data_IF_064544079803
#
_entry.id   IF_064544079803
#
_cell.length_a   1.000
_cell.length_b   1.000
_cell.length_c   1.000
_cell.angle_alpha   90.00
_cell.angle_beta   90.00
_cell.angle_gamma   90.00
#
_symmetry.space_group_name_H-M   'P 1'
#
loop_
_entity.id
_entity.type
_entity.pdbx_description
1 polymer ?
#
# COMPACT_ATOMS: atom_id res chain seq x y z
N UNK A 1 -8.58 -17.02 19.38
CA UNK A 1 -7.73 -15.47 20.61
C UNK A 1 -9.57 -15.15 21.40
N UNK A 2 -9.46 -14.41 22.66
CA UNK A 2 -10.60 -14.03 23.36
C UNK A 2 -11.08 -12.98 22.85
N UNK A 3 -12.69 -12.95 23.12
CA UNK A 3 -13.17 -11.67 22.46
C UNK A 3 -12.87 -10.57 23.02
N UNK A 4 -12.44 -10.37 24.42
CA UNK A 4 -11.46 -9.08 25.13
C UNK A 4 -10.53 -8.95 24.16
N UNK A 5 -9.43 -9.96 23.55
CA UNK A 5 -8.20 -9.73 23.16
C UNK A 5 -8.74 -8.99 22.00
N UNK A 6 -9.47 -9.68 21.08
CA UNK A 6 -10.30 -9.11 19.42
C UNK A 6 -10.20 -7.84 19.60
N UNK A 7 -11.56 -7.35 20.84
CA UNK A 7 -11.38 -5.56 21.56
C UNK A 7 -10.39 -4.90 21.43
N UNK A 8 -9.24 -5.50 22.42
CA UNK A 8 -7.75 -4.51 23.02
C UNK A 8 -7.21 -4.42 21.25
N UNK A 9 -7.41 -5.20 20.48
CA UNK A 9 -6.70 -4.77 19.43
C UNK A 9 -7.32 -4.05 17.99
N UNK A 10 -8.57 -4.17 17.90
CA UNK A 10 -9.86 -3.47 17.58
C UNK A 10 -9.73 -1.79 17.62
N UNK A 11 -9.81 -1.45 19.24
CA UNK A 11 -10.02 -0.53 19.64
C UNK A 11 -8.73 0.99 19.30
N UNK A 12 -7.71 0.43 18.97
CA UNK A 12 -7.16 1.48 18.95
C UNK A 12 -7.34 1.99 17.44
N UNK A 13 -7.83 1.20 16.15
CA UNK A 13 -8.23 0.95 14.68
C UNK A 13 -9.74 1.72 14.65
N UNK A 14 -10.04 1.47 15.46
CA UNK A 14 -11.72 2.16 15.51
C UNK A 14 -11.36 4.11 15.66
N UNK A 15 -10.52 4.02 16.52
CA UNK A 15 -9.76 5.72 16.68
C UNK A 15 -8.90 5.93 14.89
N UNK A 16 -9.08 5.74 14.38
CA UNK A 16 -8.81 5.56 13.09
C UNK A 16 -9.56 6.30 11.76
N UNK A 17 -9.26 6.95 10.25
CA UNK A 17 -10.22 7.22 9.79
C UNK A 17 -9.81 5.75 8.95
N UNK A 18 -11.39 5.40 8.53
CA UNK A 18 -11.47 4.14 8.21
C UNK A 18 -11.18 3.08 6.89
N UNK A 19 -11.32 1.97 6.51
CA UNK A 19 -10.82 1.32 5.77
C UNK A 19 -11.02 1.91 4.12
N UNK A 20 -12.11 2.56 4.18
CA UNK A 20 -12.72 3.01 3.09
C UNK A 20 -11.93 4.59 2.54
N UNK A 21 -11.67 5.77 3.25
CA UNK A 21 -10.99 6.09 3.68
C UNK A 21 -9.31 6.14 3.03
N UNK A 22 -8.65 5.27 3.68
CA UNK A 22 -7.43 4.90 3.79
C UNK A 22 -7.51 4.18 1.93
N UNK A 23 -8.22 3.16 1.02
CA UNK A 23 -8.45 2.54 -0.02
C UNK A 23 -8.42 3.65 -0.79
N UNK A 24 -9.30 5.31 -0.91
CA UNK A 24 -9.34 6.52 -1.78
C UNK A 24 -7.74 7.13 -1.30
N UNK A 25 -7.02 7.11 -0.36
CA UNK A 25 -5.79 8.10 -0.07
C UNK A 25 -4.52 7.16 -0.96
N UNK A 26 -4.78 5.85 -0.13
CA UNK A 26 -3.76 4.56 -1.43
C UNK A 26 -4.35 4.68 -2.76
N UNK A 27 -5.13 4.49 -3.57
CA UNK A 27 -5.87 4.85 -5.19
C UNK A 27 -4.98 5.16 -5.51
N UNK A 28 -5.30 6.90 -4.98
CA UNK A 28 -5.00 7.99 -5.49
C UNK A 28 -3.39 8.44 -5.11
N UNK A 29 -2.61 7.94 -4.76
CA UNK A 29 -1.07 7.75 -4.60
C UNK A 29 -0.32 7.05 -5.30
N UNK A 30 -1.11 5.58 -5.53
CA UNK A 30 -0.33 4.52 -6.15
C UNK A 30 -0.74 4.87 -8.00
N UNK A 31 -1.70 5.59 -8.44
CA UNK A 31 -2.34 6.01 -9.48
C UNK A 31 -0.94 7.14 -9.90
N UNK A 32 -1.20 8.38 -9.23
CA UNK A 32 -0.28 9.66 -9.37
C UNK A 32 1.35 8.51 -9.46
N UNK A 33 2.05 7.93 -8.62
CA UNK A 33 3.12 7.14 -8.49
C UNK A 33 3.11 6.87 -10.10
N UNK A 34 1.99 5.84 -10.30
CA UNK A 34 2.25 4.79 -12.14
C UNK A 34 2.19 5.56 -12.98
N UNK A 35 1.41 7.04 -13.12
CA UNK A 35 1.21 7.93 -14.16
C UNK A 35 2.44 8.61 -14.15
N UNK A 36 2.96 8.84 -13.22
CA UNK A 36 4.78 9.68 -12.97
C UNK A 36 5.77 8.63 -13.40
N UNK A 37 5.72 6.76 -13.30
CA UNK A 37 6.81 6.20 -13.94
C UNK A 37 6.42 5.97 -15.40
N UNK A 38 5.22 5.96 -15.97
CA UNK A 38 4.76 5.88 -17.43
C UNK A 38 5.27 6.82 -17.52
N UNK A 39 5.23 8.20 -17.32
CA UNK A 39 5.93 9.43 -17.98
C UNK A 39 7.69 9.24 -18.05
N UNK A 40 8.13 8.36 -17.51
CA UNK A 40 10.06 8.44 -18.03
C UNK A 40 10.11 7.32 -19.01
N UNK A 41 9.46 6.44 -19.36
CA UNK A 41 9.61 5.28 -20.19
C UNK A 41 8.47 5.59 -21.88
N UNK A 42 9.02 5.80 -22.45
CA UNK A 42 7.82 5.68 -23.77
C UNK A 42 7.39 4.70 -24.64
N UNK A 43 6.13 4.81 -24.01
CA UNK A 43 5.40 3.22 -24.44
C UNK A 43 4.78 2.50 -23.12
N UNK A 44 5.77 2.71 -22.12
CA UNK A 44 4.95 2.01 -20.94
C UNK A 44 3.41 2.42 -20.47
N UNK A 45 3.09 1.03 -20.59
CA UNK A 45 1.20 1.75 -19.78
C UNK A 45 1.27 0.37 -18.39
N UNK A 46 0.32 1.11 -17.84
CA UNK A 46 -0.13 0.39 -16.24
C UNK A 46 -1.43 0.22 -16.22
N UNK A 47 -1.68 -1.13 -15.73
CA UNK A 47 -3.19 -1.76 -14.97
C UNK A 47 -3.26 -1.66 -13.26
N UNK A 48 -4.77 -1.46 -12.89
CA UNK A 48 -4.50 -1.97 -11.59
C UNK A 48 -5.05 -3.38 -11.60
N UNK A 49 -3.74 -3.95 -11.47
CA UNK A 49 -4.20 -5.51 -11.20
C UNK A 49 -4.88 -6.59 -10.11
N UNK A 50 -4.90 -5.43 -8.83
CA UNK A 50 -5.74 -6.00 -8.10
C UNK A 50 -5.74 -4.80 -7.12
N UNK A 51 -7.23 -4.74 -6.53
CA UNK A 51 -7.35 -3.55 -5.32
C UNK A 51 -8.88 -4.21 -4.42
N UNK A 52 -8.58 -5.46 -4.09
CA UNK A 52 -9.65 -5.75 -3.35
C UNK A 52 -9.37 -7.08 -2.42
N UNK A 53 -8.10 -7.09 -2.77
CA UNK A 53 -7.51 -7.86 -1.09
C UNK A 53 -7.62 -7.03 0.31
N UNK A 54 -7.90 -7.29 1.48
CA UNK A 54 -8.20 -6.30 2.67
C UNK A 54 -7.22 -6.86 3.64
N UNK A 55 -6.51 -8.25 3.58
CA UNK A 55 -5.88 -8.97 5.09
C UNK A 55 -5.25 -8.49 5.64
N UNK A 56 -5.31 -8.55 6.76
CA UNK A 56 -4.37 -7.96 7.97
C UNK A 56 -3.44 -9.40 8.66
N UNK A 57 -2.24 -9.07 8.67
CA UNK A 57 -1.06 -10.49 9.15
C UNK A 57 -1.14 -10.19 10.77
N UNK A 58 -0.82 -11.18 10.97
CA UNK A 58 0.03 -11.47 12.50
C UNK A 58 -1.28 -11.27 13.43
N UNK A 59 -1.21 -10.57 14.83
CA UNK A 59 -2.04 -10.54 16.01
C UNK A 59 -3.29 -9.92 14.93
N UNK A 60 -3.29 -9.27 13.98
CA UNK A 60 -4.37 -8.80 13.35
C UNK A 60 -5.82 -9.88 12.33
N UNK A 61 -5.20 -10.75 12.20
CA UNK A 61 -5.41 -11.86 11.44
C UNK A 61 -6.91 -12.71 11.54
N UNK A 62 -7.13 -12.75 13.18
CA UNK A 62 -8.39 -13.25 13.92
C UNK A 62 -9.05 -11.97 14.14
N UNK A 63 -9.34 -10.77 13.87
CA UNK A 63 -9.83 -9.52 13.82
C UNK A 63 -10.90 -9.04 12.67
N UNK A 64 -11.54 -8.30 12.69
CA UNK A 64 -12.49 -7.13 11.65
C UNK A 64 -11.07 -6.17 10.84
N UNK A 65 -9.80 -6.22 11.30
CA UNK A 65 -9.08 -5.61 10.98
C UNK A 65 -8.74 -5.73 9.33
N UNK A 66 -8.96 -4.65 8.63
CA UNK A 66 -8.38 -5.24 7.01
C UNK A 66 -7.24 -3.84 6.50
N UNK A 67 -6.42 -4.36 5.67
CA UNK A 67 -5.43 -3.20 4.92
C UNK A 67 -6.39 -2.62 3.68
N UNK A 68 -6.05 -1.60 2.99
CA UNK A 68 -6.30 -0.97 1.93
C UNK A 68 -4.76 -1.46 0.84
N UNK A 69 -5.34 -2.95 -0.01
CA UNK A 69 -4.15 -3.10 -0.62
C UNK A 69 -4.10 -2.47 -2.59
N UNK A 70 -3.10 -2.63 -2.79
CA UNK A 70 -3.13 -1.87 -4.39
C UNK A 70 -1.85 -2.47 -5.02
N UNK A 71 -2.26 -3.35 -6.17
CA UNK A 71 -1.17 -3.87 -6.81
C UNK A 71 -1.18 -3.02 -8.45
N UNK A 72 -0.38 -2.22 -8.79
CA UNK A 72 -0.23 -1.79 -10.41
C UNK A 72 1.22 -2.68 -10.99
N UNK A 73 0.26 -3.29 -12.15
CA UNK A 73 1.20 -4.11 -12.77
C UNK A 73 1.50 -2.71 -14.03
N UNK A 74 2.70 -3.06 -14.43
CA UNK A 74 3.43 -2.54 -15.51
C UNK A 74 3.51 -3.21 -17.11
N UNK A 75 2.69 -2.87 -18.12
CA UNK A 75 3.04 -3.94 -19.74
C UNK A 75 4.86 -3.99 -19.54
N UNK A 76 5.52 -3.40 -19.34
CA UNK A 76 6.73 -3.91 -19.55
C UNK A 76 7.77 -3.53 -18.55
N UNK A 77 9.49 -3.16 -18.66
CA UNK A 77 10.42 -3.53 -17.32
C UNK A 77 10.44 -1.63 -17.31
N UNK A 78 10.73 -0.94 -16.17
CA UNK A 78 11.24 -0.10 -16.14
C UNK A 78 13.06 -0.27 -16.09
N UNK A 79 13.54 0.43 -17.14
CA UNK A 79 14.91 0.41 -17.41
C UNK A 79 16.09 1.17 -16.63
N UNK A 80 16.78 0.50 -16.46
CA UNK A 80 18.25 0.82 -14.75
C UNK A 80 18.52 2.30 -15.36
N UNK A 81 18.38 3.20 -16.18
CA UNK A 81 18.66 4.71 -16.39
C UNK A 81 17.70 5.13 -15.87
N UNK A 82 16.38 4.65 -16.10
CA UNK A 82 14.91 5.32 -15.32
C UNK A 82 14.84 4.69 -13.82
N UNK A 83 15.45 3.96 -13.35
CA UNK A 83 15.11 3.14 -12.07
C UNK A 83 15.55 4.18 -10.59
N UNK A 84 16.44 4.93 -10.75
CA UNK A 84 16.64 5.59 -9.73
C UNK A 84 15.45 7.25 -9.43
N UNK A 85 15.02 7.44 -10.62
CA UNK A 85 14.10 8.42 -11.04
C UNK A 85 12.95 7.41 -10.02
N UNK A 86 12.02 6.49 -10.75
CA UNK A 86 11.39 5.82 -10.54
C UNK A 86 11.28 5.79 -8.65
N UNK A 87 12.32 5.03 -8.19
CA UNK A 87 12.51 4.87 -6.57
C UNK A 87 11.83 6.46 -6.35
N UNK A 88 12.50 7.23 -6.71
CA UNK A 88 12.36 8.44 -6.02
C UNK A 88 11.46 9.09 -5.95
N UNK A 89 10.09 8.94 -6.88
CA UNK A 89 8.68 8.64 -7.01
C UNK A 89 7.67 8.05 -5.97
N UNK A 90 8.50 6.76 -6.08
CA UNK A 90 7.89 6.07 -4.98
C UNK A 90 8.06 6.49 -3.11
N UNK A 91 9.15 7.07 -3.17
CA UNK A 91 9.68 7.58 -1.83
C UNK A 91 8.60 9.00 -1.87
N UNK A 92 8.95 9.33 -2.36
CA UNK A 92 8.07 11.19 -1.92
C UNK A 92 6.84 10.80 -2.07
N UNK A 93 5.92 10.11 -2.67
CA UNK A 93 4.67 9.65 -2.94
C UNK A 93 4.28 8.57 -1.06
N UNK A 94 5.32 8.32 -0.54
CA UNK A 94 4.88 7.14 0.58
C UNK A 94 4.99 8.03 1.61
N UNK A 95 6.04 9.15 1.88
CA UNK A 95 6.11 10.14 2.80
C UNK A 95 4.99 10.53 3.75
N UNK A 96 4.03 10.41 2.63
CA UNK A 96 2.50 11.46 2.71
C UNK A 96 2.24 9.95 3.92
N UNK A 97 2.85 9.05 3.76
CA UNK A 97 1.61 8.25 5.10
C UNK A 97 2.69 7.76 5.96
N UNK A 98 3.58 8.30 6.45
CA UNK A 98 5.19 8.22 7.49
C UNK A 98 5.14 7.26 7.11
N UNK A 99 5.35 6.59 5.70
CA UNK A 99 6.32 5.82 5.12
C UNK A 99 7.51 6.06 4.49
N UNK A 100 8.83 5.74 5.20
CA UNK A 100 9.95 6.03 5.18
C UNK A 100 11.08 5.44 5.12
N UNK A 101 11.00 4.45 6.02
CA UNK A 101 11.67 3.22 5.98
C UNK A 101 12.25 2.64 4.74
N UNK A 102 13.55 3.19 4.04
CA UNK A 102 13.85 2.34 2.62
C UNK A 102 14.85 0.98 2.90
N UNK A 103 14.18 0.04 1.83
CA UNK A 103 15.29 -0.89 1.73
C UNK A 103 15.29 -2.00 0.67
N UNK A 104 16.59 -1.84 0.42
CA UNK A 104 16.46 -2.66 -0.98
C UNK A 104 16.83 -4.13 -1.04
N UNK A 105 15.92 -5.15 -1.81
CA UNK A 105 15.81 -6.45 -1.93
C UNK A 105 17.06 -6.55 -2.93
N UNK A 106 17.10 -6.46 -4.10
CA UNK A 106 17.43 -6.42 -5.27
C UNK A 106 17.96 -5.18 -5.81
N UNK A 107 19.37 -5.07 -6.22
CA UNK A 107 19.75 -4.01 -7.44
C UNK A 107 20.49 -4.55 -8.19
N UNK A 108 20.26 -5.24 -9.27
CA UNK A 108 21.72 -5.48 -10.46
C UNK A 108 20.73 -4.94 -11.79
N UNK A 109 21.61 -4.66 -12.99
CA UNK A 109 20.77 -4.38 -14.45
C UNK A 109 20.06 -5.40 -14.41
N UNK A 110 18.65 -4.50 -14.79
CA UNK A 110 17.42 -5.15 -15.31
C UNK A 110 16.73 -6.60 -13.98
N UNK A 111 16.99 -5.98 -12.88
CA UNK A 111 16.60 -6.83 -11.67
C UNK A 111 16.36 -6.07 -10.31
N UNK A 112 15.33 -5.57 -10.32
CA UNK A 112 15.51 -4.26 -8.87
C UNK A 112 14.23 -4.63 -8.07
N UNK A 113 14.73 -4.22 -7.06
CA UNK A 113 13.38 -4.14 -6.07
C UNK A 113 13.72 -3.65 -4.94
N UNK A 114 12.53 -2.87 -4.34
CA UNK A 114 12.72 -2.36 -3.09
C UNK A 114 11.14 -2.53 -2.42
N UNK A 115 11.60 -2.09 -1.04
CA UNK A 115 10.41 -1.81 -0.43
C UNK A 115 10.74 -0.47 0.29
N UNK A 116 9.87 0.72 0.89
CA UNK A 116 9.43 1.84 1.95
C UNK A 116 8.08 1.23 2.82
N UNK A 117 8.95 1.41 4.37
CA UNK A 117 7.78 1.25 5.24
C UNK A 117 7.94 1.95 6.25
N UNK A 118 6.68 1.53 6.96
CA UNK A 118 6.82 3.08 8.57
C UNK A 118 5.39 2.76 8.80
N UNK A 119 4.72 3.24 9.66
CA UNK A 119 3.44 3.53 10.62
C UNK A 119 2.11 2.97 9.73
N UNK A 120 2.29 3.56 8.71
CA UNK A 120 1.45 3.93 7.76
C UNK A 120 1.16 2.53 6.64
N UNK A 121 2.07 1.68 6.97
CA UNK A 121 1.98 0.54 6.02
C UNK A 121 3.01 0.29 5.00
N UNK A 122 3.43 -0.49 4.07
CA UNK A 122 4.35 -0.37 2.79
C UNK A 122 4.12 -0.12 1.83
N UNK A 123 4.89 0.04 1.09
CA UNK A 123 5.06 0.42 -0.77
C UNK A 123 5.77 -0.62 -1.09
N UNK A 124 6.33 -1.63 -2.51
CA UNK A 124 7.32 -1.81 -3.03
C UNK A 124 7.07 -1.86 -4.01
N UNK A 125 7.95 -1.39 -4.91
CA UNK A 125 8.62 -1.38 -6.55
C UNK A 125 9.59 -2.53 -6.70
N UNK A 126 9.31 -2.96 -7.60
CA UNK A 126 9.88 -3.89 -8.94
C UNK A 126 9.70 -4.02 -10.22
N UNK A 127 11.53 -4.46 -10.76
CA UNK A 127 11.42 -4.12 -12.56
C UNK A 127 12.15 -6.09 -12.43
N UNK A 128 11.60 -6.51 -13.21
CA UNK A 128 12.47 -7.73 -13.81
C UNK A 128 12.33 -7.72 -15.51
N UNK A 129 11.35 -8.34 -16.08
CA UNK A 129 10.69 -9.09 -16.74
C UNK A 129 9.11 -7.88 -17.37
N UNK A 130 8.70 -7.70 -16.55
CA UNK A 130 7.72 -6.92 -15.98
C UNK A 130 7.81 -5.89 -14.77
N UNK A 131 7.31 -4.78 -14.76
CA UNK A 131 7.17 -3.81 -13.34
C UNK A 131 5.93 -4.07 -12.37
N UNK A 132 5.97 -3.98 -11.44
CA UNK A 132 5.13 -4.04 -10.51
C UNK A 132 5.42 -2.98 -9.52
N UNK A 133 4.15 -1.91 -8.81
CA UNK A 133 4.12 -1.35 -7.75
C UNK A 133 2.53 -1.50 -6.64
N UNK A 134 3.14 -2.21 -5.58
CA UNK A 134 2.42 -2.40 -4.07
C UNK A 134 2.37 -1.64 -3.22
N UNK A 135 0.97 -1.58 -3.00
CA UNK A 135 1.06 -0.18 -1.81
C UNK A 135 -0.06 -1.28 -0.82
N UNK A 136 0.54 -1.46 0.57
CA UNK A 136 -0.30 -2.04 1.71
C UNK A 136 -0.48 -1.01 2.54
N UNK A 137 -1.85 -0.49 3.12
CA UNK A 137 -1.89 0.65 4.52
C UNK A 137 -1.53 -0.12 5.75
N UNK A 138 -1.36 -0.11 6.81
CA UNK A 138 -1.66 -0.19 7.70
C UNK A 138 -3.02 -0.90 8.44
N UNK A 139 -3.37 -1.48 8.66
CA UNK A 139 -4.73 -2.04 9.44
C UNK A 139 -5.70 -0.55 9.80
N UNK A 140 -7.03 -1.16 9.23
CA UNK A 140 -8.15 -0.16 9.99
C UNK A 140 -9.67 -1.18 10.23
N UNK A 141 -10.68 -0.41 10.75
CA UNK A 141 -11.73 -0.97 10.60
C UNK A 141 -12.42 -0.47 9.20
N UNK A 142 -13.25 -1.34 8.86
CA UNK A 142 -14.48 -0.76 7.91
C UNK A 142 -15.90 -0.10 8.29
N UNK A 143 -15.97 0.96 7.79
CA UNK A 143 -17.00 1.69 8.32
C UNK A 143 -18.60 0.91 8.75
N UNK A 144 -18.26 -0.78 7.91
CA UNK A 144 -19.97 -1.55 8.08
C UNK A 144 -19.16 -2.23 9.39
N UNK A 145 -17.67 -2.49 9.81
CA UNK A 145 -17.82 -3.51 10.85
C UNK A 145 -17.48 -2.51 12.05
N UNK A 146 -17.70 -1.24 12.18
CA UNK A 146 -17.88 -0.24 13.32
C UNK A 146 -18.87 -0.25 14.11
N UNK A 147 -18.97 -0.71 15.40
CA UNK A 147 -20.26 -0.16 16.04
C UNK A 147 -21.39 0.73 15.39
N UNK A 148 -22.45 0.87 15.65
CA UNK A 148 -23.33 1.57 15.07
C UNK A 148 -23.34 2.61 16.19
N UNK A 149 -23.27 3.98 17.12
CA UNK A 149 -23.31 4.99 18.03
C UNK A 149 -24.78 4.71 18.45
N UNK A 150 -24.73 3.47 19.91
CA UNK A 150 -26.06 3.63 20.81
C UNK A 150 -26.63 4.66 20.83
N UNK A 151 -27.79 4.78 20.51
CA UNK A 151 -29.14 5.99 20.46
C UNK A 151 -28.88 6.38 21.84
N UNK A 152 -28.25 7.60 22.55
CA UNK A 152 -28.73 8.30 23.59
C UNK A 152 -29.59 8.19 24.11
N UNK A 153 -30.47 7.61 25.37
CA UNK A 153 -31.82 7.62 25.94
C UNK A 153 -32.24 9.22 26.24
#
# INVERSE_FOLDING_TARGET
MSPEKVAELENPLRAKPPLEAAKDQYRAAVTQMANAITALVPGLTWSMDMDTWTGCGGDYEWTRAKAAYFMVGFSGPIPDDNWPQAVQIVKDGAKQFGVTNFGVMKDKPGDHDIYISGAGGIFKLGTQVASSLTAQSDCRISQTDTPKPTPTP
#
